data_IF_972829552294
#
_entry.id   IF_972829552294
#
_cell.length_a   1.000
_cell.length_b   1.000
_cell.length_c   1.000
_cell.angle_alpha   90.00
_cell.angle_beta   90.00
_cell.angle_gamma   90.00
#
_symmetry.space_group_name_H-M   'P 1'
#
loop_
_entity.id
_entity.type
_entity.pdbx_description
1 polymer ?
#
# COMPACT_ATOMS: atom_id res chain seq x y z
N UNK A 1 23.63 -5.67 10.50
CA UNK A 1 23.43 -5.98 12.12
C UNK A 1 22.94 -5.49 12.77
N UNK A 2 23.22 -4.10 12.30
CA UNK A 2 22.68 -3.28 13.78
C UNK A 2 20.85 -2.94 12.93
N UNK A 3 20.46 -3.48 12.02
CA UNK A 3 18.97 -3.63 11.75
C UNK A 3 18.54 -4.75 12.62
N UNK A 4 19.24 -6.45 12.68
CA UNK A 4 19.15 -7.69 13.57
C UNK A 4 18.81 -7.19 14.63
N UNK A 5 19.57 -6.76 15.37
CA UNK A 5 19.29 -5.55 16.90
C UNK A 5 17.93 -5.16 16.94
N UNK A 6 17.88 -4.44 16.01
CA UNK A 6 16.58 -2.90 15.62
C UNK A 6 15.51 -4.46 15.97
N UNK A 7 15.83 -4.88 14.97
CA UNK A 7 14.20 -5.70 14.72
C UNK A 7 14.05 -6.85 15.91
N UNK A 8 15.03 -7.32 16.92
CA UNK A 8 14.77 -7.66 18.21
C UNK A 8 14.31 -6.86 19.42
N UNK A 9 14.44 -5.78 19.45
CA UNK A 9 14.22 -4.49 20.28
C UNK A 9 12.91 -3.94 19.56
N UNK A 10 12.59 -3.77 18.75
CA UNK A 10 11.43 -3.30 17.89
C UNK A 10 10.51 -3.77 17.01
N UNK A 11 10.33 -4.86 18.10
CA UNK A 11 9.38 -5.77 17.21
C UNK A 11 7.82 -5.34 16.49
N UNK A 12 7.58 -3.64 16.23
CA UNK A 12 5.92 -3.38 16.42
C UNK A 12 6.56 -2.72 14.99
N UNK A 13 5.19 -2.39 14.30
CA UNK A 13 5.12 -1.65 12.95
C UNK A 13 4.66 -0.23 13.55
N UNK A 14 5.06 0.55 12.98
CA UNK A 14 4.87 2.09 12.82
C UNK A 14 3.23 1.62 12.31
N UNK A 15 2.04 2.76 13.73
CA UNK A 15 1.19 2.81 13.71
C UNK A 15 0.43 4.36 13.59
N UNK A 16 1.50 5.42 13.62
CA UNK A 16 1.40 6.79 13.63
C UNK A 16 1.92 7.19 12.82
N UNK A 17 1.70 6.95 11.31
CA UNK A 17 3.01 7.64 10.58
C UNK A 17 2.55 8.82 10.24
N UNK A 18 3.25 10.28 9.69
CA UNK A 18 2.62 10.73 9.11
C UNK A 18 2.95 10.55 7.71
N UNK A 19 3.05 9.77 6.99
CA UNK A 19 2.84 9.53 5.52
C UNK A 19 3.23 8.02 5.32
N UNK A 20 2.06 7.24 4.68
CA UNK A 20 2.09 6.15 4.01
C UNK A 20 2.08 5.94 2.47
N UNK A 21 2.53 5.21 2.19
CA UNK A 21 2.12 4.70 0.27
C UNK A 21 2.09 3.65 0.07
N UNK A 22 0.66 3.07 -0.48
CA UNK A 22 0.37 1.70 -1.16
C UNK A 22 0.96 2.48 -2.28
N UNK A 23 2.11 1.18 -2.76
CA UNK A 23 3.00 1.39 -4.00
C UNK A 23 2.06 0.12 -4.62
N UNK A 24 1.50 -0.62 -4.58
CA UNK A 24 0.67 -1.70 -5.44
C UNK A 24 -0.86 -1.37 -4.82
N UNK A 25 -1.78 -0.90 -5.94
CA UNK A 25 -2.89 -1.09 -6.06
C UNK A 25 -3.87 -2.32 -5.62
N UNK A 26 -3.09 -3.42 -5.62
CA UNK A 26 -3.96 -5.19 -4.92
C UNK A 26 -4.13 -5.33 -3.74
N UNK A 27 -2.73 -4.39 -2.73
CA UNK A 27 -3.50 -4.11 -2.05
C UNK A 27 -4.35 -3.52 -0.89
N UNK A 28 -4.89 -2.24 -1.64
CA UNK A 28 -6.36 -1.67 -1.44
C UNK A 28 -7.21 -3.01 -1.80
N UNK A 29 -7.54 -3.27 -2.73
CA UNK A 29 -8.12 -4.48 -3.39
C UNK A 29 -8.50 -5.23 -2.46
N UNK A 30 -7.09 -5.81 -1.97
CA UNK A 30 -7.26 -7.37 -0.57
C UNK A 30 -7.69 -6.61 0.43
N UNK A 31 -8.02 -5.27 0.53
CA UNK A 31 -8.84 -4.63 1.91
C UNK A 31 -7.61 -4.96 3.34
N UNK A 32 -6.42 -4.59 2.80
CA UNK A 32 -5.18 -4.37 3.85
C UNK A 32 -4.86 -3.25 4.67
N UNK A 33 -5.41 -3.59 5.95
CA UNK A 33 -5.31 -1.93 6.72
C UNK A 33 -3.92 -1.61 6.99
N UNK A 34 -3.92 -0.61 5.94
CA UNK A 34 -2.56 0.47 5.40
C UNK A 34 -2.87 2.15 6.01
N UNK A 35 -3.91 2.40 5.72
CA UNK A 35 -4.07 3.60 5.83
C UNK A 35 -4.61 3.99 7.61
N UNK A 36 -5.09 3.01 8.28
CA UNK A 36 -5.14 3.17 9.68
C UNK A 36 -3.71 3.46 10.18
N UNK A 37 -2.69 2.90 10.04
CA UNK A 37 -1.23 3.62 10.63
C UNK A 37 -0.87 5.15 10.17
N UNK A 38 -1.99 5.52 9.49
CA UNK A 38 -1.49 7.05 9.23
C UNK A 38 -2.15 8.03 10.22
N UNK A 39 -0.84 9.05 10.82
CA UNK A 39 -2.10 9.53 12.20
C UNK A 39 -2.90 10.69 11.68
N UNK A 40 -4.22 11.25 12.24
CA UNK A 40 -4.94 12.22 11.92
C UNK A 40 -4.31 13.40 11.29
N UNK A 41 -4.54 13.57 9.67
CA UNK A 41 -4.27 15.00 8.95
C UNK A 41 -3.19 14.31 8.21
N UNK A 42 -2.82 13.10 8.32
CA UNK A 42 -1.64 12.93 7.61
C UNK A 42 -1.56 12.35 6.07
N UNK A 43 -1.15 11.95 5.76
CA UNK A 43 -0.76 11.79 4.08
C UNK A 43 -1.17 10.58 3.94
N UNK A 44 -1.97 9.50 2.89
CA UNK A 44 -2.18 8.84 2.68
C UNK A 44 -2.35 8.65 1.01
N UNK A 45 -0.98 7.83 0.20
CA UNK A 45 -0.53 7.99 -1.10
C UNK A 45 -1.06 6.91 -1.58
N UNK A 46 -1.61 6.81 -2.87
CA UNK A 46 -1.66 5.25 -3.78
C UNK A 46 -1.42 5.43 -5.10
N UNK A 47 -0.74 4.66 -5.32
CA UNK A 47 -0.15 4.34 -6.91
C UNK A 47 -1.14 3.74 -7.73
N UNK A 48 -1.58 4.30 -8.43
CA UNK A 48 -3.00 3.26 -8.78
C UNK A 48 -2.96 4.21 -10.27
N UNK A 49 -3.57 3.59 -11.56
CA UNK A 49 -4.36 3.85 -12.57
C UNK A 49 -5.85 4.52 -12.35
N UNK A 50 -6.44 4.36 -11.11
CA UNK A 50 -7.81 4.37 -10.99
C UNK A 50 -8.48 6.09 -11.00
N UNK A 51 -9.54 6.25 -11.97
CA UNK A 51 -10.23 7.93 -11.56
C UNK A 51 -11.12 7.32 -9.95
N UNK A 52 -11.57 8.69 -10.14
CA UNK A 52 -12.43 8.82 -8.57
C UNK A 52 -13.09 7.59 -8.26
N UNK A 53 -14.21 7.59 -9.31
CA UNK A 53 -15.41 6.15 -9.34
C UNK A 53 -14.19 4.39 -9.00
N UNK A 54 -13.71 4.45 -9.55
CA UNK A 54 -12.96 3.37 -9.74
C UNK A 54 -12.17 3.10 -8.26
N UNK A 55 -11.41 4.16 -7.68
CA UNK A 55 -11.18 4.29 -6.65
C UNK A 55 -11.98 4.45 -5.46
N UNK A 56 -12.77 4.46 -5.61
CA UNK A 56 -14.28 5.06 -4.92
C UNK A 56 -14.79 3.40 -4.48
N UNK A 57 -14.81 2.66 -5.77
CA UNK A 57 -15.08 1.12 -5.85
C UNK A 57 -14.66 0.46 -4.89
N UNK A 58 -13.09 0.84 -5.14
CA UNK A 58 -12.07 -0.33 -4.86
C UNK A 58 -11.57 -0.10 -3.58
N UNK A 59 -11.80 0.90 -2.84
CA UNK A 59 -11.70 1.17 -1.32
C UNK A 59 -12.93 0.52 -0.39
N UNK A 60 -12.72 0.00 0.82
CA UNK A 60 -13.27 -0.76 1.65
C UNK A 60 -14.00 0.42 2.44
N UNK A 61 -15.41 0.08 2.85
CA UNK A 61 -16.05 1.05 3.93
C UNK A 61 -15.12 1.01 5.29
N UNK A 62 -14.27 0.35 5.63
CA UNK A 62 -13.19 0.73 7.30
C UNK A 62 -12.12 2.11 7.20
N UNK A 63 -11.27 1.69 5.81
CA UNK A 63 -11.00 2.48 5.00
C UNK A 63 -11.10 3.83 4.54
N UNK A 64 -12.19 4.09 3.98
CA UNK A 64 -13.14 5.54 3.85
C UNK A 64 -13.45 6.26 5.07
N UNK A 65 -13.69 5.40 5.97
CA UNK A 65 -14.33 6.06 7.50
C UNK A 65 -13.23 6.40 8.04
N UNK A 66 -12.28 5.46 7.82
CA UNK A 66 -10.75 6.23 8.35
C UNK A 66 -10.63 7.50 7.90
N UNK A 67 -9.99 7.50 6.24
CA UNK A 67 -10.04 8.31 5.94
C UNK A 67 -10.30 10.01 6.24
N UNK A 68 -11.84 9.73 6.33
CA UNK A 68 -13.11 10.98 6.47
C UNK A 68 -13.04 11.48 7.82
N UNK A 69 -13.34 10.39 8.56
CA UNK A 69 -13.35 11.25 10.17
C UNK A 69 -11.94 11.36 10.78
N UNK A 70 -10.38 11.19 10.24
CA UNK A 70 -9.53 11.53 10.88
C UNK A 70 -8.35 12.55 9.71
N UNK A 71 -9.57 13.28 8.40
CA UNK A 71 -9.03 13.79 7.98
C UNK A 71 -7.60 14.20 7.06
N UNK A 72 -7.75 12.44 6.52
CA UNK A 72 -6.53 12.28 6.10
C UNK A 72 -6.51 12.64 4.58
N UNK A 73 -5.28 13.10 4.44
CA UNK A 73 -4.63 13.66 2.91
C UNK A 73 -4.42 12.45 1.85
N UNK A 74 -5.92 12.44 1.05
CA UNK A 74 -5.54 11.51 0.25
C UNK A 74 -5.28 11.70 -1.19
N UNK A 75 -4.21 11.23 -1.73
CA UNK A 75 -3.31 11.49 -2.93
C UNK A 75 -3.49 10.03 -3.86
N UNK A 76 -3.23 10.13 -5.03
CA UNK A 76 -2.83 9.37 -6.05
C UNK A 76 -2.40 9.65 -7.15
N UNK A 77 -1.38 8.69 -7.42
CA UNK A 77 -0.24 9.02 -8.54
C UNK A 77 -0.04 7.63 -9.51
N UNK A 78 -0.02 8.10 -10.97
CA UNK A 78 0.06 6.59 -11.57
C UNK A 78 1.48 7.03 -12.26
N UNK A 79 2.24 6.15 -11.32
CA UNK A 79 3.72 6.53 -11.61
C UNK A 79 4.56 4.94 -12.57
N UNK A 80 3.05 4.21 -12.77
CA UNK A 80 3.90 3.18 -13.56
C UNK A 80 4.00 3.49 -14.81
N UNK A 81 2.44 4.36 -15.25
CA UNK A 81 2.54 5.28 -17.16
C UNK A 81 3.56 5.99 -17.03
N UNK A 82 3.80 6.70 -16.58
CA UNK A 82 4.65 7.94 -16.32
C UNK A 82 6.33 7.12 -16.45
N UNK A 83 6.08 6.25 -16.08
CA UNK A 83 7.76 5.32 -15.76
C UNK A 83 7.30 4.56 -17.62
N UNK A 84 6.84 4.16 -17.70
CA UNK A 84 6.38 3.70 -19.52
C UNK A 84 6.95 5.07 -20.44
N UNK A 85 6.09 6.09 -20.30
CA UNK A 85 5.84 7.33 -21.27
C UNK A 85 7.53 7.69 -21.34
N UNK A 86 8.38 7.97 -19.96
CA UNK A 86 9.31 8.08 -20.11
C UNK A 86 10.78 7.37 -20.57
N UNK A 87 10.23 6.03 -20.74
CA UNK A 87 11.23 4.83 -21.09
C UNK A 87 11.93 3.87 -19.82
N UNK A 88 10.93 4.40 -19.02
CA UNK A 88 11.84 3.46 -17.92
C UNK A 88 11.34 2.15 -18.10
N UNK A 89 10.36 1.91 -18.54
CA UNK A 89 9.73 0.80 -18.51
C UNK A 89 8.37 0.50 -17.03
N UNK A 90 8.91 -0.60 -16.82
CA UNK A 90 8.43 -1.13 -15.13
C UNK A 90 8.71 -0.02 -13.67
N UNK A 91 10.15 0.45 -14.12
CA UNK A 91 10.65 1.03 -12.65
C UNK A 91 10.18 2.61 -12.53
N UNK A 92 9.48 2.60 -11.50
CA UNK A 92 8.56 3.66 -11.31
C UNK A 92 9.29 4.26 -9.73
N UNK A 93 9.86 3.36 -9.11
CA UNK A 93 10.50 3.88 -7.63
C UNK A 93 11.17 5.39 -7.31
N UNK A 94 12.12 5.31 -8.73
CA UNK A 94 12.35 7.04 -8.51
C UNK A 94 11.07 8.34 -8.57
N UNK A 95 10.06 8.01 -9.29
CA UNK A 95 9.02 8.79 -9.41
C UNK A 95 8.11 8.73 -8.16
N UNK A 96 8.00 7.48 -7.54
CA UNK A 96 7.08 7.74 -6.10
C UNK A 96 7.90 8.17 -5.06
N UNK A 97 9.30 7.76 -5.05
CA UNK A 97 10.50 8.65 -3.98
C UNK A 97 10.49 10.10 -4.35
N UNK A 98 10.01 10.50 -5.52
CA UNK A 98 10.07 12.22 -5.42
C UNK A 98 9.21 12.45 -5.04
N UNK A 99 7.88 12.09 -5.50
CA UNK A 99 6.48 11.97 -4.69
C UNK A 99 6.29 11.88 -2.98
N UNK A 100 7.25 11.29 -2.63
CA UNK A 100 7.26 11.39 -0.83
C UNK A 100 7.93 12.33 -0.63
N UNK A 101 9.11 12.73 -1.47
CA UNK A 101 9.98 13.91 -0.97
C UNK A 101 8.90 15.22 -0.72
N UNK A 102 8.02 15.12 -1.86
CA UNK A 102 6.93 16.66 -2.21
C UNK A 102 5.83 16.19 -1.08
N UNK A 103 5.58 15.34 -0.67
CA UNK A 103 4.34 15.28 0.10
C UNK A 103 4.39 15.32 1.53
N UNK A 104 5.65 14.65 2.46
CA UNK A 104 5.81 14.09 3.09
C UNK A 104 6.68 15.57 4.04
N UNK A 105 7.22 16.35 3.06
CA UNK A 105 7.96 17.25 3.36
C UNK A 105 8.90 16.92 4.57
N UNK A 106 9.80 16.42 4.41
CA UNK A 106 10.67 16.07 5.15
C UNK A 106 11.99 16.87 5.54
N UNK A 107 12.10 17.98 4.76
CA UNK A 107 12.68 18.70 4.05
C UNK A 107 12.35 19.56 2.69
N UNK A 108 12.82 21.29 2.55
CA UNK A 108 12.47 21.67 1.51
C UNK A 108 12.44 20.67 0.02
N UNK A 109 11.63 20.90 -0.86
CA UNK A 109 11.57 20.51 -2.14
C UNK A 109 12.40 20.67 -2.98
N UNK A 110 13.06 21.54 -2.98
CA UNK A 110 14.05 21.77 -3.80
C UNK A 110 15.17 21.45 -3.62
N UNK A 111 15.18 21.47 -1.85
CA UNK A 111 16.51 20.55 -1.59
C UNK A 111 16.68 19.36 -2.31
N UNK A 112 15.45 18.53 -1.30
CA UNK A 112 14.95 17.66 -1.49
C UNK A 112 15.43 16.34 -3.03
N UNK A 113 14.84 17.36 -4.06
CA UNK A 113 14.95 17.18 -5.81
C UNK A 113 16.21 17.26 -6.10
N UNK A 114 16.90 18.28 -5.20
CA UNK A 114 18.06 18.46 -5.58
C UNK A 114 19.27 17.43 -5.72
N UNK A 115 19.45 17.20 -4.23
CA UNK A 115 19.81 15.82 -3.69
C UNK A 115 19.36 14.67 -4.38
N UNK A 116 18.43 14.55 -4.81
CA UNK A 116 17.71 13.05 -5.70
C UNK A 116 18.72 13.14 -7.25
N UNK A 117 18.52 14.26 -8.01
CA UNK A 117 19.19 14.46 -8.77
C UNK A 117 20.98 14.18 -8.93
N UNK A 118 21.18 14.54 -7.81
CA UNK A 118 22.52 14.29 -7.91
C UNK A 118 23.18 13.26 -7.45
N UNK A 119 22.16 12.16 -6.85
CA UNK A 119 22.61 11.05 -6.44
C UNK A 119 22.25 10.47 -7.50
N UNK A 120 21.06 10.52 -8.25
CA UNK A 120 20.88 9.88 -9.54
C UNK A 120 22.18 9.70 -10.74
N UNK A 121 22.69 11.29 -10.41
CA UNK A 121 23.59 11.87 -11.91
C UNK A 121 24.78 10.76 -11.12
N UNK A 122 25.51 10.81 -9.63
CA UNK A 122 26.54 9.66 -9.75
C UNK A 122 26.27 8.27 -9.66
N UNK A 123 25.14 7.88 -9.69
CA UNK A 123 24.59 6.27 -9.75
C UNK A 123 24.81 5.55 -10.97
N UNK A 124 24.36 6.65 -11.83
CA UNK A 124 23.78 6.24 -13.53
C UNK A 124 25.09 6.91 -14.33
N UNK A 125 25.90 8.15 -13.94
CA UNK A 125 26.36 8.45 -15.09
C UNK A 125 27.69 7.41 -15.45
N UNK A 126 27.81 6.25 -15.29
CA UNK A 126 28.64 5.36 -15.79
C UNK A 126 27.73 3.90 -16.96
N UNK A 127 26.57 4.93 -16.64
CA UNK A 127 25.50 3.57 -17.54
C UNK A 127 25.55 4.56 -18.89
N UNK A 128 25.78 5.64 -18.78
CA UNK A 128 25.55 6.88 -20.23
C UNK A 128 24.66 8.09 -19.64
N UNK A 129 24.44 9.40 -20.08
CA UNK A 129 23.91 10.57 -20.14
C UNK A 129 22.16 10.35 -20.09
N UNK A 130 21.80 9.37 -21.00
CA UNK A 130 20.26 9.49 -21.33
C UNK A 130 19.87 8.32 -19.96
N UNK A 131 20.24 7.88 -19.52
CA UNK A 131 19.83 7.41 -18.22
C UNK A 131 20.24 8.28 -16.98
N UNK A 132 20.79 9.04 -16.92
CA UNK A 132 21.01 10.27 -15.91
C UNK A 132 19.70 10.60 -16.23
N UNK A 133 19.51 11.59 -17.81
CA UNK A 133 18.30 12.56 -18.07
C UNK A 133 17.04 12.10 -17.42
N UNK A 134 17.00 10.55 -17.98
CA UNK A 134 15.44 10.28 -17.79
C UNK A 134 15.25 9.92 -16.03
N UNK A 135 16.19 9.23 -15.43
CA UNK A 135 16.13 9.81 -13.80
C UNK A 135 16.05 11.54 -13.40
N UNK A 136 16.45 11.97 -13.80
CA UNK A 136 16.50 13.44 -13.94
C UNK A 136 14.87 14.14 -14.01
N UNK A 137 14.61 13.47 -15.31
CA UNK A 137 12.93 13.75 -16.05
C UNK A 137 11.85 12.69 -14.85
N UNK A 138 12.23 11.56 -14.62
CA UNK A 138 11.25 10.86 -13.47
C UNK A 138 11.02 11.37 -12.19
N UNK A 139 12.87 12.16 -11.27
CA UNK A 139 12.30 13.00 -10.83
C UNK A 139 11.15 14.23 -10.56
N UNK A 140 11.08 15.19 -11.56
CA UNK A 140 10.52 16.48 -11.66
C UNK A 140 9.31 15.89 -12.26
N UNK A 141 8.77 14.56 -12.33
CA UNK A 141 7.54 14.22 -12.88
C UNK A 141 6.86 13.63 -11.29
N UNK A 142 7.31 13.18 -10.74
CA UNK A 142 7.15 12.32 -9.45
C UNK A 142 6.85 13.59 -8.57
N UNK A 143 7.25 14.61 -8.79
CA UNK A 143 7.58 15.50 -7.63
C UNK A 143 5.78 17.04 -8.08
N UNK A 144 5.30 16.62 -9.34
CA UNK A 144 4.12 17.00 -9.57
C UNK A 144 2.93 16.21 -10.22
N UNK A 145 3.23 15.02 -10.33
CA UNK A 145 2.39 14.21 -11.21
C UNK A 145 1.38 13.94 -9.85
N UNK A 146 1.47 13.82 -8.72
CA UNK A 146 0.56 13.39 -7.88
C UNK A 146 -0.74 13.85 -7.51
N UNK A 147 -1.90 13.74 -7.40
CA UNK A 147 -3.13 14.33 -7.40
C UNK A 147 -4.08 14.55 -6.25
N UNK A 148 -4.53 15.31 -5.65
CA UNK A 148 -5.01 15.03 -4.30
C UNK A 148 -7.02 14.91 -4.67
N UNK A 149 -7.29 14.24 -3.82
CA UNK A 149 -8.23 13.81 -4.25
C UNK A 149 -9.55 14.21 -2.76
N UNK A 150 -10.46 14.85 -3.08
CA UNK A 150 -11.38 15.37 -2.05
C UNK A 150 -12.13 14.54 -1.88
N UNK A 151 -12.22 14.35 -0.41
CA UNK A 151 -12.68 13.37 0.13
C UNK A 151 -14.19 13.42 0.58
N UNK A 152 -15.03 12.62 0.15
CA UNK A 152 -16.27 12.88 0.00
C UNK A 152 -17.01 13.09 1.31
N UNK A 153 -17.84 13.57 1.84
CA UNK A 153 -18.33 13.64 3.33
C UNK A 153 -19.13 12.59 3.97
N UNK A 154 -19.60 11.95 2.74
CA UNK A 154 -20.87 10.72 3.13
C UNK A 154 -19.55 9.41 3.10
N UNK A 155 -18.07 9.41 3.15
CA UNK A 155 -17.38 8.15 3.59
C UNK A 155 -17.16 8.17 4.60
N UNK A 156 -17.55 9.08 5.62
CA UNK A 156 -17.35 9.19 7.06
C UNK A 156 -18.51 8.33 7.60
N UNK A 157 -19.45 7.56 6.81
CA UNK A 157 -20.41 6.88 7.37
C UNK A 157 -20.83 5.42 6.11
N UNK A 158 -19.65 5.17 5.48
CA UNK A 158 -19.92 4.41 4.05
C UNK A 158 -20.12 2.75 4.89
N UNK A 159 -20.72 1.92 3.90
CA UNK A 159 -20.89 0.87 4.56
C UNK A 159 -20.48 -0.07 3.39
N UNK A 160 -19.92 -1.23 3.50
CA UNK A 160 -19.58 -2.07 2.64
C UNK A 160 -20.67 -3.07 1.97
N UNK A 161 -20.95 -3.17 0.68
CA UNK A 161 -22.07 -3.90 0.01
C UNK A 161 -20.89 -4.98 0.59
N UNK A 162 -22.04 -5.69 1.55
CA UNK A 162 -22.16 -7.16 1.89
C UNK A 162 -21.95 -8.22 0.87
N UNK A 163 -20.88 -8.45 0.15
CA UNK A 163 -20.59 -9.34 -1.03
C UNK A 163 -19.90 -10.60 -0.21
N UNK A 164 -20.80 -11.14 0.72
CA UNK A 164 -20.19 -12.25 1.78
C UNK A 164 -19.36 -13.27 0.72
N UNK A 165 -17.95 -13.45 0.68
CA UNK A 165 -17.89 -14.49 -0.39
C UNK A 165 -18.14 -16.00 0.32
N UNK A 166 -18.95 -16.84 -0.15
CA UNK A 166 -19.02 -17.88 0.07
C UNK A 166 -18.11 -19.25 -0.14
N UNK A 167 -17.15 -19.15 1.39
CA UNK A 167 -16.05 -20.02 1.42
C UNK A 167 -16.87 -21.52 1.53
N UNK A 168 -16.29 -22.51 0.50
CA UNK A 168 -16.52 -23.89 0.46
C UNK A 168 -15.50 -24.53 1.01
N UNK A 169 -15.89 -25.84 1.49
CA UNK A 169 -15.22 -26.46 2.26
C UNK A 169 -15.92 -27.13 4.01
N UNK A 170 -14.99 -27.98 4.39
CA UNK A 170 -15.79 -28.09 5.77
C UNK A 170 -15.61 -27.07 6.65
N UNK A 171 -16.66 -27.47 7.46
CA UNK A 171 -16.70 -26.46 8.35
C UNK A 171 -15.63 -25.63 9.61
N UNK A 172 -14.86 -26.50 9.93
CA UNK A 172 -13.62 -26.40 10.49
C UNK A 172 -12.50 -25.79 9.39
N UNK A 173 -12.38 -25.96 8.61
CA UNK A 173 -11.93 -24.93 7.64
C UNK A 173 -12.49 -23.69 7.11
N UNK A 174 -13.43 -23.89 6.92
CA UNK A 174 -14.09 -22.07 6.88
C UNK A 174 -14.58 -21.61 8.13
N UNK A 175 -14.23 -21.73 8.87
CA UNK A 175 -13.67 -21.39 10.86
C UNK A 175 -12.43 -20.95 10.44
N UNK A 176 -11.54 -21.61 10.62
CA UNK A 176 -10.24 -21.31 10.64
C UNK A 176 -9.83 -20.36 9.35
N UNK A 177 -10.23 -20.09 8.48
CA UNK A 177 -10.28 -19.20 7.23
C UNK A 177 -10.81 -17.85 7.93
N UNK A 178 -12.00 -17.52 8.35
CA UNK A 178 -12.25 -16.59 8.76
C UNK A 178 -11.73 -16.19 9.91
N UNK A 179 -11.81 -16.82 10.68
CA UNK A 179 -11.45 -16.03 12.11
C UNK A 179 -9.71 -15.99 12.45
N UNK A 180 -9.06 -16.43 11.71
CA UNK A 180 -7.92 -16.57 11.71
C UNK A 180 -6.94 -16.08 10.44
N UNK A 181 -6.93 -16.69 9.26
CA UNK A 181 -6.62 -16.70 7.88
C UNK A 181 -6.57 -15.00 7.70
N UNK A 182 -8.02 -14.40 7.46
CA UNK A 182 -8.49 -13.43 6.52
C UNK A 182 -7.92 -12.12 7.41
N UNK A 183 -8.19 -12.30 8.76
CA UNK A 183 -7.57 -11.09 9.37
C UNK A 183 -6.16 -11.07 9.50
N UNK A 184 -5.50 -11.85 9.25
CA UNK A 184 -4.37 -11.93 9.24
C UNK A 184 -3.96 -11.20 7.57
N UNK A 185 -4.72 -12.14 6.42
CA UNK A 185 -3.93 -11.66 5.52
C UNK A 185 -4.51 -9.73 5.68
N UNK A 186 -5.53 -9.03 6.06
CA UNK A 186 -6.02 -8.01 6.28
C UNK A 186 -5.01 -7.24 6.69
N UNK A 187 -3.86 -7.50 7.48
CA UNK A 187 -3.07 -7.59 8.14
C UNK A 187 -3.55 -6.52 9.67
N UNK A 188 -4.57 -7.33 10.12
CA UNK A 188 -5.32 -7.15 11.24
C UNK A 188 -5.19 -8.39 12.74
N UNK A 189 -3.75 -8.80 12.41
CA UNK A 189 -3.58 -10.38 12.93
C UNK A 189 -3.39 -9.79 14.30
N UNK A 190 -2.87 -8.58 14.78
CA UNK A 190 -2.83 -8.16 16.32
C UNK A 190 -4.25 -8.38 17.00
N UNK A 191 -5.35 -8.10 16.03
CA UNK A 191 -6.37 -7.52 16.82
C UNK A 191 -7.08 -9.32 17.27
N UNK A 192 -6.64 -10.03 17.03
CA UNK A 192 -6.74 -12.32 17.62
C UNK A 192 -6.08 -12.21 18.87
N UNK A 193 -7.30 -12.67 19.77
CA UNK A 193 -6.76 -12.95 21.32
C UNK A 193 -5.98 -14.54 20.64
N UNK A 194 -5.23 -14.74 21.62
CA UNK A 194 -4.35 -15.84 21.81
C UNK A 194 -5.26 -16.81 21.56
N UNK A 195 -6.47 -16.65 22.24
CA UNK A 195 -7.26 -18.04 22.38
C UNK A 195 -7.96 -18.60 20.80
N UNK A 196 -7.70 -17.65 19.76
CA UNK A 196 -7.82 -17.73 18.55
C UNK A 196 -7.20 -18.97 18.18
N UNK A 197 -6.08 -19.17 18.91
CA UNK A 197 -5.23 -19.99 18.23
C UNK A 197 -4.94 -21.85 19.17
N UNK A 198 -6.06 -21.79 20.18
CA UNK A 198 -6.22 -22.79 20.76
C UNK A 198 -6.18 -24.11 20.40
N UNK A 199 -6.90 -24.08 19.13
CA UNK A 199 -7.47 -25.14 18.04
C UNK A 199 -6.23 -25.48 17.60
N UNK A 200 -5.32 -24.96 17.69
CA UNK A 200 -4.11 -25.25 16.45
C UNK A 200 -3.23 -25.55 17.51
N UNK A 201 -3.03 -25.42 18.93
CA UNK A 201 -1.85 -25.47 19.98
C UNK A 201 -0.72 -26.54 19.87
N UNK A 202 -0.99 -27.82 18.73
CA UNK A 202 -0.07 -28.48 18.44
C UNK A 202 0.09 -28.21 16.55
N UNK A 203 0.28 -26.80 16.51
CA UNK A 203 0.45 -26.43 14.95
C UNK A 203 0.05 -27.16 13.41
N UNK A 204 -1.83 -27.95 14.02
CA UNK A 204 -2.08 -28.75 12.59
C UNK A 204 -2.80 -27.48 12.64
N UNK A 205 -3.08 -27.68 10.90
CA UNK A 205 -4.03 -26.77 10.39
C UNK A 205 -4.93 -27.39 9.57
N UNK A 206 -5.96 -26.65 9.06
CA UNK A 206 -7.01 -27.56 8.27
C UNK A 206 -6.74 -27.96 6.96
N UNK A 207 -6.56 -29.29 6.63
CA UNK A 207 -6.05 -29.55 4.90
C UNK A 207 -6.98 -28.35 4.04
N UNK A 208 -6.29 -27.65 2.96
CA UNK A 208 -6.85 -27.16 1.87
C UNK A 208 -7.11 -25.26 2.07
N UNK A 209 -6.68 -24.94 3.67
CA UNK A 209 -6.57 -23.51 3.96
C UNK A 209 -5.94 -22.80 2.79
N UNK A 210 -4.42 -23.08 2.36
CA UNK A 210 -3.83 -22.93 1.22
C UNK A 210 -4.34 -22.16 0.08
N UNK A 211 -5.92 -23.14 -0.32
CA UNK A 211 -6.96 -22.41 -1.35
C UNK A 211 -7.28 -20.97 -1.37
N UNK A 212 -7.49 -20.61 -0.13
CA UNK A 212 -7.83 -19.09 0.64
C UNK A 212 -6.73 -17.95 0.68
N UNK A 213 -5.23 -18.34 0.88
CA UNK A 213 -4.20 -17.57 1.02
C UNK A 213 -4.21 -17.00 -0.36
N UNK A 214 -4.79 -15.77 -0.15
CA UNK A 214 -4.94 -14.81 -1.89
C UNK A 214 -3.62 -13.93 -1.46
N UNK A 215 -2.72 -13.85 -2.20
CA UNK A 215 -1.24 -12.76 -1.98
C UNK A 215 -1.45 -11.81 -3.08
N UNK A 216 -2.69 -12.11 -4.14
CA UNK A 216 -2.80 -11.00 -4.87
C UNK A 216 -1.75 -9.97 -5.55
N UNK A 217 -0.73 -10.55 -5.70
CA UNK A 217 0.46 -9.95 -6.46
C UNK A 217 0.57 -9.54 -7.65
N UNK A 218 -0.34 -10.42 -8.88
CA UNK A 218 -0.67 -10.58 -10.11
C UNK A 218 -1.92 -10.06 -10.40
N UNK A 219 -1.61 -8.89 -11.35
CA UNK A 219 -2.94 -8.30 -11.60
C UNK A 219 -3.85 -9.04 -12.51
N UNK A 220 -3.06 -10.00 -13.53
CA UNK A 220 -4.17 -10.74 -14.41
C UNK A 220 -3.46 -12.34 -14.07
N UNK A 221 -4.01 -13.18 -14.16
CA UNK A 221 -3.78 -14.82 -14.34
C UNK A 221 -4.46 -15.34 -15.06
N UNK A 222 -3.73 -16.41 -15.59
CA UNK A 222 -3.98 -17.27 -16.84
C UNK A 222 -4.72 -17.88 -15.93
N UNK A 223 -6.49 -18.10 -16.87
CA UNK A 223 -7.29 -19.10 -15.94
C UNK A 223 -7.61 -20.29 -16.88
N UNK A 224 -7.35 -21.42 -15.95
CA UNK A 224 -7.72 -22.98 -16.90
C UNK A 224 -9.25 -23.51 -16.74
#
# INVERSE_FOLDING_TARGET
LVGSEMCIRDSYYINQADFVACHNPAYIHMGMKMVQDVKPGGVFMINCQWDFDELNHHLKADAKRYIARNNIQLYTINAIDLAIEIGMGKRNNTILQSAFFSLAKVMPEEQAIQYMKDAATHSYLKKGQDIVDMNHKAIDLGATAYKKIDVPADWANAVDEDKAEVLKGKPELVKQVKDILDPIDRMDGDSLPVSAFMPHVDGQWELGAAAYEKRGVAVSVPTW
#
